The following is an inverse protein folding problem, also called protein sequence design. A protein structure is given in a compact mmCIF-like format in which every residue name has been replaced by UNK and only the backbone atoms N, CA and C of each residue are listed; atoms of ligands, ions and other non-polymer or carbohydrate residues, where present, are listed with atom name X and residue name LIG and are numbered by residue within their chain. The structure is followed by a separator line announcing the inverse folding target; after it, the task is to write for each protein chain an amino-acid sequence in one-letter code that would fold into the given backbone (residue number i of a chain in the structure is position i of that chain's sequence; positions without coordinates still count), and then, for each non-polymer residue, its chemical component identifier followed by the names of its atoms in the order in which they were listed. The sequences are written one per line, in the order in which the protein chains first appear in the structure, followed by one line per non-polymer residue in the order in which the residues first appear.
data_IF_808916352839
#
_entry.id   IF_808916352839
#
_cell.length_a   1.000
_cell.length_b   1.000
_cell.length_c   1.000
_cell.angle_alpha   90.00
_cell.angle_beta   90.00
_cell.angle_gamma   90.00
#
_symmetry.space_group_name_H-M   'P 1'
#
loop_
_entity.id
_entity.type
_entity.pdbx_description
1 polymer ?
#
# COMPACT_ATOMS: atom_id res chain seq x y z
N UNK A 1 -15.65 25.75 7.09
CA UNK A 1 -14.40 26.41 6.62
C UNK A 1 -14.39 24.98 5.82
N UNK A 2 -14.08 25.68 4.63
CA UNK A 2 -13.08 24.73 3.56
C UNK A 2 -11.68 24.91 3.87
N UNK A 3 -10.78 23.56 4.18
CA UNK A 3 -9.58 23.72 4.46
C UNK A 3 -9.07 24.35 3.54
N UNK A 4 -7.92 25.31 3.85
CA UNK A 4 -7.09 26.28 2.94
C UNK A 4 -6.21 25.78 1.90
N UNK A 5 -6.46 25.52 0.58
CA UNK A 5 -5.08 24.80 -0.51
C UNK A 5 -3.97 24.24 0.20
N UNK A 6 -3.41 25.66 0.68
CA UNK A 6 -2.09 25.38 1.49
C UNK A 6 -2.04 24.35 2.87
N UNK A 7 -3.01 24.01 3.36
CA UNK A 7 -3.26 23.10 4.81
C UNK A 7 -2.98 21.15 3.79
N UNK A 8 -3.55 21.68 2.37
CA UNK A 8 -3.62 20.55 1.88
C UNK A 8 -2.24 19.96 1.09
N UNK A 9 -1.53 20.91 0.75
CA UNK A 9 -0.36 20.80 0.20
C UNK A 9 0.69 20.58 1.06
N UNK A 10 0.77 21.03 2.49
CA UNK A 10 1.54 20.11 3.77
C UNK A 10 1.40 19.32 3.98
N UNK A 11 0.25 18.89 4.13
CA UNK A 11 -0.44 17.43 4.82
C UNK A 11 -0.14 16.19 3.08
N UNK A 12 -0.26 16.82 2.10
CA UNK A 12 0.36 15.87 0.70
C UNK A 12 2.15 15.75 1.07
N UNK A 13 2.64 17.13 1.20
CA UNK A 13 4.08 16.88 1.45
C UNK A 13 4.41 15.81 2.76
N UNK A 14 4.10 15.51 3.57
CA UNK A 14 3.70 14.70 4.65
C UNK A 14 3.67 13.42 4.44
N UNK A 15 2.79 12.75 3.42
CA UNK A 15 1.95 11.64 3.10
C UNK A 15 3.58 11.22 2.23
N UNK A 16 3.30 11.79 1.43
CA UNK A 16 4.87 11.85 0.43
C UNK A 16 6.43 11.28 1.24
N UNK A 17 6.89 12.06 2.03
CA UNK A 17 7.63 12.24 3.09
C UNK A 17 7.34 10.86 4.43
N UNK A 18 6.26 10.61 4.77
CA UNK A 18 5.54 9.92 5.94
C UNK A 18 5.45 8.43 5.75
N UNK A 19 4.96 8.43 4.94
CA UNK A 19 3.94 6.91 3.84
C UNK A 19 5.41 6.19 3.75
N UNK A 20 6.43 6.78 3.24
CA UNK A 20 7.43 5.91 2.31
C UNK A 20 8.38 5.56 3.75
N UNK A 21 8.86 6.23 4.67
CA UNK A 21 9.72 5.88 6.35
C UNK A 21 8.38 5.02 6.85
N UNK A 22 7.20 5.19 6.77
CA UNK A 22 6.45 4.15 7.53
C UNK A 22 6.63 2.46 7.34
N UNK A 23 6.44 2.60 5.46
CA UNK A 23 6.74 1.57 5.12
C UNK A 23 8.20 0.85 4.92
N UNK A 24 8.81 1.70 5.07
CA UNK A 24 10.36 1.78 5.50
C UNK A 24 10.56 0.66 6.73
N UNK A 25 10.34 1.30 7.46
CA UNK A 25 10.18 1.02 8.90
C UNK A 25 9.66 -0.53 9.61
N UNK A 26 8.50 -0.66 9.15
CA UNK A 26 7.45 -2.11 8.93
C UNK A 26 8.47 -2.99 8.54
N UNK A 27 8.98 -2.52 7.09
CA UNK A 27 9.26 -3.67 6.16
C UNK A 27 10.85 -4.00 6.44
N UNK A 28 11.52 -2.86 7.12
CA UNK A 28 12.54 -3.29 7.80
C UNK A 28 12.56 -4.33 9.18
N UNK A 29 11.83 -3.86 10.16
CA UNK A 29 11.35 -5.01 11.06
C UNK A 29 11.02 -6.52 11.03
N UNK A 30 10.16 -5.84 9.92
CA UNK A 30 9.73 -7.61 9.47
C UNK A 30 10.91 -8.41 8.45
N UNK A 31 11.96 -7.48 7.93
CA UNK A 31 13.02 -8.44 7.03
C UNK A 31 14.07 -8.59 8.65
N UNK A 32 14.10 -8.04 9.02
CA UNK A 32 15.21 -8.25 10.43
C UNK A 32 14.42 -9.42 11.41
N UNK A 33 13.28 -9.49 11.43
CA UNK A 33 12.17 -10.86 12.49
C UNK A 33 12.25 -11.92 11.13
N UNK A 34 12.32 -12.28 10.05
CA UNK A 34 12.48 -13.21 8.86
C UNK A 34 13.96 -13.66 9.17
N UNK A 35 14.94 -12.78 9.20
CA UNK A 35 15.85 -13.38 8.76
C UNK A 35 16.31 -13.89 9.91
N UNK A 36 15.92 -13.27 11.46
CA UNK A 36 16.51 -14.34 12.63
C UNK A 36 15.54 -15.26 13.07
N UNK A 37 14.10 -15.60 12.77
CA UNK A 37 13.71 -16.63 12.57
C UNK A 37 13.75 -17.47 11.41
N UNK A 38 14.59 -17.38 10.21
CA UNK A 38 14.65 -18.10 9.43
C UNK A 38 14.42 -20.08 9.28
N UNK A 39 15.13 -20.09 10.66
CA UNK A 39 15.36 -22.01 10.74
C UNK A 39 14.13 -22.15 11.05
N UNK A 40 12.60 -21.59 11.65
CA UNK A 40 11.36 -21.91 11.76
C UNK A 40 10.58 -21.27 10.60
N UNK A 41 10.31 -22.24 9.46
CA UNK A 41 9.90 -21.77 8.67
C UNK A 41 8.57 -21.92 9.00
N UNK A 42 7.78 -22.72 9.69
CA UNK A 42 5.82 -21.94 9.95
C UNK A 42 6.24 -20.58 10.58
N UNK A 43 6.86 -20.16 11.29
CA UNK A 43 6.62 -18.72 12.10
C UNK A 43 6.61 -17.49 10.81
N UNK A 44 7.42 -18.07 9.89
CA UNK A 44 8.33 -17.25 8.63
C UNK A 44 6.95 -17.03 7.47
N UNK A 45 6.12 -18.46 7.96
CA UNK A 45 5.09 -18.09 6.64
C UNK A 45 3.80 -17.62 7.21
N UNK A 46 3.64 -17.64 8.91
CA UNK A 46 2.54 -17.27 9.64
C UNK A 46 2.59 -15.65 9.35
N UNK A 47 3.96 -14.87 9.52
CA UNK A 47 4.52 -14.03 9.37
C UNK A 47 3.95 -13.10 8.24
N UNK A 48 4.32 -13.64 7.50
CA UNK A 48 3.96 -13.30 5.84
C UNK A 48 2.62 -13.15 5.68
N UNK A 49 2.19 -14.45 5.31
CA UNK A 49 0.68 -15.00 5.78
C UNK A 49 0.03 -13.38 5.89
N UNK A 50 -0.28 -13.61 7.71
CA UNK A 50 -1.10 -12.70 8.33
C UNK A 50 -0.82 -11.51 9.18
N UNK A 51 0.42 -11.55 9.45
CA UNK A 51 1.31 -10.32 10.24
C UNK A 51 1.19 -8.96 9.08
N UNK A 52 2.30 -9.70 8.40
CA UNK A 52 2.54 -8.32 7.39
C UNK A 52 1.36 -7.44 6.34
N UNK A 53 0.28 -8.10 5.60
CA UNK A 53 -0.54 -7.52 5.39
C UNK A 53 -1.53 -6.79 6.54
N UNK A 54 -1.74 -7.50 7.49
CA UNK A 54 -2.24 -6.65 8.33
C UNK A 54 -2.18 -5.28 9.00
N UNK A 55 -0.32 -5.49 9.18
CA UNK A 55 0.84 -4.24 9.38
C UNK A 55 0.67 -3.34 8.83
N UNK A 56 0.73 -3.50 7.29
CA UNK A 56 0.74 -2.65 6.19
C UNK A 56 -0.99 -2.16 5.65
N UNK A 57 -1.72 -2.85 6.04
CA UNK A 57 -3.28 -2.50 6.23
C UNK A 57 -3.50 -1.54 7.40
N UNK A 58 -2.75 -1.48 8.39
CA UNK A 58 -3.32 -0.35 9.66
C UNK A 58 -2.38 0.65 9.08
N UNK A 59 -1.28 0.71 8.66
CA UNK A 59 -0.06 1.51 8.18
C UNK A 59 -1.10 2.51 6.96
N UNK A 60 -1.65 1.56 6.20
CA UNK A 60 -2.03 2.92 5.38
C UNK A 60 -3.49 3.36 5.45
N UNK A 61 -4.36 2.61 5.89
CA UNK A 61 -5.40 2.67 6.93
C UNK A 61 -5.63 4.05 8.24
N UNK A 62 -3.95 4.12 8.48
CA UNK A 62 -3.74 5.45 9.71
C UNK A 62 -3.51 6.92 8.42
N UNK A 63 -3.02 6.25 7.53
CA UNK A 63 -2.49 7.72 6.71
C UNK A 63 -4.00 8.09 6.14
N UNK A 64 -4.53 7.39 5.68
CA UNK A 64 -6.15 7.38 5.38
C UNK A 64 -6.96 8.45 6.66
N UNK A 65 -6.72 7.75 7.61
CA UNK A 65 -7.68 8.27 8.46
C UNK A 65 -7.24 9.67 9.12
N UNK A 66 -6.01 9.89 9.25
CA UNK A 66 -5.41 11.11 9.85
C UNK A 66 -5.62 12.60 8.32
N UNK A 67 -5.50 11.80 7.03
CA UNK A 67 -6.05 12.93 6.13
C UNK A 67 -7.33 12.84 6.11
N UNK A 68 -8.51 12.13 6.22
CA UNK A 68 -9.39 11.88 5.78
C UNK A 68 -10.21 12.96 6.94
N UNK A 69 -9.80 12.56 8.02
CA UNK A 69 -10.42 13.26 9.13
C UNK A 69 -11.75 12.11 9.91
N UNK A 70 -11.67 11.28 9.41
CA UNK A 70 -13.57 10.30 9.35
C UNK A 70 -13.01 9.87 10.71
N UNK A 71 -14.29 9.05 11.03
CA UNK A 71 -14.64 8.62 12.43
C UNK A 71 -14.19 7.14 12.40
N UNK A 72 -13.22 6.26 13.56
CA UNK A 72 -12.63 5.15 13.64
C UNK A 72 -13.79 3.80 12.99
N UNK A 73 -14.58 3.84 12.67
CA UNK A 73 -15.60 2.83 12.24
C UNK A 73 -14.81 2.80 11.06
N UNK A 74 -14.74 3.68 10.05
CA UNK A 74 -14.31 4.19 8.45
C UNK A 74 -12.70 3.62 8.81
N UNK A 75 -11.96 4.11 9.91
CA UNK A 75 -10.81 3.30 10.49
C UNK A 75 -10.70 1.45 9.81
N UNK A 76 -11.82 1.06 11.09
CA UNK A 76 -11.64 -0.64 10.54
C UNK A 76 -12.09 -0.96 9.63
N UNK A 77 -13.44 -0.39 8.98
CA UNK A 77 -13.49 -0.94 7.44
C UNK A 77 -12.29 -1.04 6.21
N UNK A 78 -11.42 0.45 6.40
CA UNK A 78 -10.32 0.68 5.42
C UNK A 78 -9.46 -0.96 5.81
N UNK A 79 -8.86 -0.60 6.96
CA UNK A 79 -8.16 -1.90 7.34
C UNK A 79 -8.56 -3.02 7.01
N UNK A 80 -9.57 -3.72 7.27
CA UNK A 80 -10.86 -5.26 6.45
C UNK A 80 -10.39 -4.91 5.03
N UNK A 81 -10.71 -3.60 4.27
CA UNK A 81 -10.55 -3.48 2.63
C UNK A 81 -9.40 -3.64 2.58
N UNK A 82 -8.45 -2.97 2.74
CA UNK A 82 -7.07 -3.31 2.71
C UNK A 82 -6.32 -4.59 2.86
N UNK A 83 -6.80 -5.43 3.87
CA UNK A 83 -6.37 -6.58 3.69
C UNK A 83 -6.69 -7.77 3.01
N UNK A 84 -8.25 -7.17 2.54
CA UNK A 84 -8.63 -8.15 1.20
C UNK A 84 -8.11 -8.04 0.17
N UNK A 85 -7.82 -6.51 0.00
CA UNK A 85 -7.02 -5.91 -1.29
C UNK A 85 -5.58 -6.63 -1.43
N UNK A 86 -4.67 -6.85 -0.73
CA UNK A 86 -3.66 -7.40 -0.26
C UNK A 86 -3.86 -9.07 -0.72
N UNK A 87 -4.94 -9.95 -0.42
CA UNK A 87 -5.07 -11.34 -0.61
C UNK A 87 -5.54 -11.33 -1.87
N UNK A 88 -6.25 -10.72 -2.16
CA UNK A 88 -6.54 -10.32 -3.87
C UNK A 88 -5.76 -9.99 -4.74
N UNK A 89 -4.33 -9.14 -4.78
CA UNK A 89 -3.63 -9.76 -5.79
C UNK A 89 -2.81 -11.03 -5.12
N UNK A 90 -2.74 -11.51 -4.28
CA UNK A 90 -1.89 -13.18 -4.31
C UNK A 90 -3.41 -14.09 -5.25
N UNK A 91 -4.43 -13.82 -4.91
CA UNK A 91 -4.97 -14.63 -5.77
C UNK A 91 -4.96 -14.46 -7.38
N UNK A 92 -5.09 -12.96 -7.62
CA UNK A 92 -4.85 -13.03 -8.88
C UNK A 92 -3.15 -13.15 -9.61
N UNK A 93 -2.06 -13.54 -8.49
CA UNK A 93 -0.97 -14.20 -9.08
C UNK A 93 -0.76 -15.55 -9.81
N UNK A 94 -2.33 -15.95 -9.10
CA UNK A 94 -2.19 -17.54 -9.10
C UNK A 94 -2.81 -17.72 -10.66
N UNK A 95 -3.36 -16.80 -11.64
CA UNK A 95 -4.29 -16.74 -12.53
C UNK A 95 -2.75 -16.63 -13.58
N UNK A 96 -2.75 -17.94 -14.70
CA UNK A 96 -1.33 -17.57 -15.67
C UNK A 96 -1.27 -16.55 -16.09
N UNK A 97 -2.29 -15.64 -16.99
CA UNK A 97 -2.00 -14.83 -17.74
C UNK A 97 -1.77 -13.13 -16.82
N UNK A 98 -2.38 -13.18 -15.68
CA UNK A 98 -2.22 -12.09 -14.90
C UNK A 98 -1.06 -12.28 -13.75
N UNK A 99 -0.09 -13.36 -13.57
CA UNK A 99 0.43 -13.80 -12.86
C UNK A 99 1.66 -12.83 -13.08
N UNK A 100 2.38 -12.75 -14.36
CA UNK A 100 3.58 -11.58 -14.37
C UNK A 100 3.00 -10.55 -13.47
N UNK A 101 2.26 -9.77 -13.89
CA UNK A 101 1.74 -8.74 -12.91
C UNK A 101 1.73 -8.73 -11.65
N UNK A 102 0.99 -9.69 -11.13
CA UNK A 102 0.04 -9.86 -9.91
C UNK A 102 1.71 -10.57 -8.28
N UNK A 103 2.69 -11.17 -9.12
CA UNK A 103 3.91 -11.56 -8.63
C UNK A 103 4.90 -10.49 -7.95
N UNK A 104 4.22 -8.92 -8.17
CA UNK A 104 5.42 -8.29 -7.66
C UNK A 104 4.22 -7.48 -6.51
N UNK A 105 5.60 -7.36 -5.75
CA UNK A 105 5.30 -6.74 -4.20
C UNK A 105 4.49 -5.15 -4.15
N UNK A 106 4.75 -4.21 -5.56
CA UNK A 106 3.90 -3.47 -6.17
C UNK A 106 2.32 -3.32 -6.13
N UNK A 107 2.41 -4.43 -6.83
CA UNK A 107 0.38 -4.98 -6.86
C UNK A 107 -0.31 -4.94 -5.46
N UNK A 108 0.27 -5.86 -4.69
CA UNK A 108 -0.20 -5.76 -3.07
C UNK A 108 0.08 -4.68 -2.65
N UNK A 109 0.64 -3.67 -2.66
CA UNK A 109 0.65 -2.26 -2.08
C UNK A 109 -0.24 -1.57 -2.78
N UNK A 110 -0.27 -1.78 -4.16
CA UNK A 110 -1.37 -0.89 -4.93
C UNK A 110 -2.67 -1.65 -4.42
N UNK A 111 -3.14 -3.00 -4.65
CA UNK A 111 -4.74 -3.22 -4.49
C UNK A 111 -5.08 -3.12 -2.44
N UNK A 112 -4.06 -2.83 -1.77
CA UNK A 112 -4.03 -2.84 -0.01
C UNK A 112 -4.53 -1.52 -0.13
N UNK A 113 -3.83 -0.38 -1.16
CA UNK A 113 -3.70 0.67 -1.10
C UNK A 113 -5.51 1.35 -1.50
N UNK A 114 -5.71 0.87 -2.90
CA UNK A 114 -7.47 1.06 -3.27
C UNK A 114 -7.75 0.58 -2.25
N UNK A 115 -7.80 -1.04 -1.91
CA UNK A 115 -8.54 -1.26 -0.85
C UNK A 115 -8.98 -0.74 0.47
N UNK A 116 -8.06 -0.31 1.04
CA UNK A 116 -8.36 0.41 2.27
C UNK A 116 -8.95 2.07 1.51
N UNK A 117 -8.54 2.58 0.55
CA UNK A 117 -9.41 3.83 -0.09
C UNK A 117 -10.49 3.74 0.06
N UNK A 118 -10.90 2.80 -0.74
CA UNK A 118 -12.48 2.45 -0.73
C UNK A 118 -13.41 1.50 0.59
N UNK A 119 -12.17 1.47 1.30
CA UNK A 119 -12.58 1.39 2.85
C UNK A 119 -13.56 2.38 3.46
N UNK A 120 -12.58 3.12 3.92
CA UNK A 120 -12.32 4.72 4.66
C UNK A 120 -13.73 5.05 4.01
N UNK A 121 -14.56 5.14 3.05
CA UNK A 121 -15.74 5.48 2.73
C UNK A 121 -16.89 4.74 3.18
N UNK A 122 -16.57 3.66 3.85
CA UNK A 122 -18.16 3.38 4.74
C UNK A 122 -17.70 2.94 6.02
N UNK A 123 -18.44 3.17 6.94
CA UNK A 123 -18.74 3.26 8.53
C UNK A 123 -18.56 1.47 8.92
N UNK A 124 -18.61 0.90 8.23
CA UNK A 124 -18.44 -1.01 8.10
C UNK A 124 -18.03 -1.81 7.45
N UNK A 125 -17.34 -2.61 7.42
CA UNK A 125 -16.74 -3.40 6.38
C UNK A 125 -17.99 -4.06 5.33
N UNK A 126 -18.77 -4.05 6.21
CA UNK A 126 -20.38 -5.16 5.57
C UNK A 126 -20.96 -4.25 4.59
N UNK A 127 -21.13 -2.57 5.29
CA UNK A 127 -21.64 -1.85 3.98
C UNK A 127 -20.39 -1.52 2.59
N UNK A 128 -19.51 -1.42 2.86
CA UNK A 128 -18.03 -1.63 2.02
C UNK A 128 -18.86 -2.96 0.82
N UNK A 129 -18.48 -4.21 1.57
CA UNK A 129 -19.04 -4.93 0.39
C UNK A 129 -19.95 -4.73 -0.39
N UNK A 130 -20.90 -4.25 0.47
CA UNK A 130 -22.13 -4.16 -0.53
C UNK A 130 -22.38 -3.08 -1.50
N UNK A 131 -21.58 -2.28 -1.02
CA UNK A 131 -21.16 -0.94 -2.34
C UNK A 131 -20.01 -1.42 -3.32
N UNK A 132 -19.01 -2.13 -3.15
CA UNK A 132 -18.07 -2.48 -3.62
C UNK A 132 -18.41 -2.44 -5.16
N UNK A 133 -19.21 -3.55 -5.98
CA UNK A 133 -19.78 -3.38 -7.29
C UNK A 133 -20.07 -2.21 -8.00
N UNK A 134 -20.85 -1.55 -7.13
CA UNK A 134 -20.93 -0.03 -7.70
C UNK A 134 -20.00 0.81 -7.61
N UNK A 135 -19.28 0.75 -6.80
CA UNK A 135 -17.75 1.65 -6.29
C UNK A 135 -16.70 1.18 -7.85
N UNK A 136 -16.59 -0.15 -7.99
CA UNK A 136 -15.74 -1.04 -8.56
C UNK A 136 -16.30 -0.28 -10.48
N UNK A 137 -17.73 0.11 -10.78
CA UNK A 137 -18.53 0.45 -12.12
C UNK A 137 -18.22 1.73 -12.20
N UNK A 138 -18.43 2.66 -11.06
CA UNK A 138 -18.01 3.95 -11.17
C UNK A 138 -16.95 4.73 -11.18
N UNK A 139 -15.67 3.98 -10.58
CA UNK A 139 -14.57 4.47 -10.69
C UNK A 139 -13.91 3.65 -11.76
N UNK A 140 -14.26 2.78 -12.43
CA UNK A 140 -13.58 1.79 -13.09
C UNK A 140 -12.22 2.26 -14.18
N UNK A 141 -12.53 3.83 -15.01
CA UNK A 141 -11.78 4.04 -15.98
C UNK A 141 -11.07 4.90 -14.97
N UNK A 142 -10.97 5.68 -13.82
CA UNK A 142 -10.18 6.54 -13.01
C UNK A 142 -9.20 5.01 -12.06
N UNK A 143 -9.34 4.21 -11.75
CA UNK A 143 -8.83 3.05 -11.10
C UNK A 143 -7.78 2.75 -11.92
N UNK A 144 -7.77 2.51 -13.63
CA UNK A 144 -6.98 1.73 -14.41
C UNK A 144 -6.33 2.39 -14.75
N UNK A 145 -6.65 4.30 -14.60
CA UNK A 145 -5.65 5.27 -15.02
C UNK A 145 -4.75 5.63 -13.65
N UNK A 146 -4.89 5.47 -12.52
CA UNK A 146 -4.23 5.27 -11.59
C UNK A 146 -3.07 3.59 -11.21
N UNK A 147 -3.71 2.71 -11.57
CA UNK A 147 -3.34 1.67 -11.98
C UNK A 147 -2.14 1.92 -12.57
N UNK A 148 -2.07 2.32 -13.99
CA UNK A 148 -1.35 2.20 -14.98
C UNK A 148 0.06 3.33 -14.62
N UNK A 149 -0.51 3.91 -13.94
CA UNK A 149 0.30 5.73 -13.91
C UNK A 149 1.41 5.15 -12.31
N UNK A 150 0.95 4.42 -11.31
CA UNK A 150 1.63 3.60 -10.88
C UNK A 150 2.34 2.66 -10.94
N UNK A 151 2.37 1.96 -12.10
CA UNK A 151 3.05 1.11 -12.53
C UNK A 151 4.78 1.52 -13.10
N UNK A 152 4.25 2.67 -14.35
CA UNK A 152 4.90 3.35 -14.64
C UNK A 152 6.07 3.95 -13.78
N UNK A 153 5.10 4.66 -13.16
CA UNK A 153 6.08 5.21 -11.57
C UNK A 153 7.13 4.26 -10.99
N UNK A 154 6.45 3.05 -10.73
CA UNK A 154 7.33 2.03 -9.58
C UNK A 154 8.45 1.74 -10.48
N UNK A 155 8.33 1.64 -12.13
CA UNK A 155 9.40 0.81 -12.59
C UNK A 155 10.06 1.63 -13.34
N UNK A 156 9.99 2.96 -13.44
CA UNK A 156 11.03 4.30 -13.36
C UNK A 156 11.72 3.94 -12.14
N UNK A 157 11.16 3.75 -11.00
CA UNK A 157 12.30 3.95 -9.78
C UNK A 157 12.96 3.08 -9.32
N UNK A 158 12.59 1.71 -9.73
CA UNK A 158 13.22 0.27 -9.36
C UNK A 158 14.19 0.46 -10.59
N UNK A 159 13.93 1.06 -11.84
CA UNK A 159 15.28 1.40 -12.93
C UNK A 159 16.09 2.00 -12.61
N UNK A 160 15.70 3.26 -11.73
CA UNK A 160 17.17 4.53 -11.38
C UNK A 160 17.71 4.01 -10.05
N UNK A 161 17.10 3.36 -9.52
CA UNK A 161 17.67 2.51 -7.98
C UNK A 161 18.57 1.21 -8.60
N UNK A 162 18.47 0.13 -9.70
CA UNK A 162 18.83 -0.40 -10.13
C UNK A 162 20.13 -0.13 -9.96
N UNK A 163 20.70 0.98 -11.46
CA UNK A 163 21.43 1.35 -11.05
C UNK A 163 22.64 2.13 -10.17
N UNK A 164 21.94 2.56 -8.90
CA UNK A 164 22.81 3.30 -7.92
C UNK A 164 23.51 1.92 -6.71
N UNK A 165 22.67 0.67 -7.44
CA UNK A 165 23.12 -0.33 -5.85
C UNK A 165 24.66 -1.02 -6.51
N UNK A 166 25.83 -0.25 -5.14
CA UNK A 166 27.03 -0.63 -5.64
C UNK A 166 27.12 -2.34 -4.84
N UNK A 167 27.66 -3.87 -5.72
CA UNK A 167 27.40 -4.97 -5.24
C UNK A 167 29.10 -4.79 -4.40
N UNK A 168 28.56 -5.17 -2.96
CA UNK A 168 29.70 -5.22 -2.58
C UNK A 168 29.85 -4.95 -0.44
N UNK A 169 28.23 -5.07 -0.12
CA UNK A 169 28.12 -4.35 1.40
C UNK A 169 27.54 -6.03 1.91
N UNK A 170 28.09 -5.73 3.35
CA UNK A 170 27.60 -6.48 4.81
C UNK A 170 26.04 -6.94 4.50
N UNK A 171 26.19 -8.03 4.92
CA UNK A 171 24.36 -8.37 5.13
C UNK A 171 22.97 -7.15 5.46
N UNK A 172 23.65 -6.82 6.80
CA UNK A 172 22.71 -5.60 7.42
C UNK A 172 22.40 -4.95 6.20
N UNK A 173 23.28 -4.23 5.06
CA UNK A 173 23.10 -3.29 4.06
C UNK A 173 22.69 -3.76 2.95
N UNK A 174 22.75 -5.02 2.60
CA UNK A 174 21.58 -5.47 1.83
C UNK A 174 20.01 -5.46 2.26
N UNK A 175 19.53 -5.99 3.49
CA UNK A 175 18.43 -5.57 4.23
C UNK A 175 18.13 -4.37 3.83
N UNK A 176 18.71 -3.36 4.43
CA UNK A 176 18.26 -1.55 4.33
C UNK A 176 18.20 -1.28 2.88
N UNK A 177 19.15 -1.87 2.04
CA UNK A 177 18.68 -1.48 0.50
C UNK A 177 17.39 -1.92 0.02
N UNK A 178 16.85 -3.68 0.56
CA UNK A 178 15.92 -3.91 0.11
C UNK A 178 14.59 -3.29 0.49
N UNK A 179 14.37 -2.75 2.36
CA UNK A 179 13.46 -2.01 2.85
C UNK A 179 13.38 -0.85 2.47
N UNK A 180 14.33 -0.11 1.86
CA UNK A 180 14.21 1.27 1.01
C UNK A 180 13.78 1.32 -0.38
N UNK A 181 14.10 -0.11 -1.03
CA UNK A 181 13.27 0.04 -2.79
C UNK A 181 12.09 -0.51 -2.12
N UNK A 182 11.75 -1.40 -1.77
CA UNK A 182 10.41 -1.54 -1.35
C UNK A 182 9.56 -0.35 -0.34
N UNK A 183 9.92 0.53 0.24
CA UNK A 183 9.41 1.74 1.18
C UNK A 183 9.27 2.33 -0.43
N UNK A 184 10.23 2.94 -1.61
CA UNK A 184 10.10 3.94 -2.32
C UNK A 184 9.29 3.26 -3.60
N UNK A 185 8.98 2.04 -3.96
CA UNK A 185 8.04 1.45 -4.41
C UNK A 185 6.59 1.57 -3.78
N UNK A 186 6.31 1.39 -2.82
CA UNK A 186 5.50 0.90 -2.56
C UNK A 186 4.61 2.33 -2.02
N UNK A 187 5.78 3.66 -1.71
CA UNK A 187 5.14 5.05 -2.08
C UNK A 187 4.86 5.99 -3.29
N UNK A 188 5.53 5.24 -4.26
CA UNK A 188 4.80 6.19 -5.89
C UNK A 188 3.99 5.48 -5.90
N UNK A 189 3.54 4.02 -5.61
CA UNK A 189 2.13 3.05 -6.01
C UNK A 189 0.88 3.67 -4.72
N UNK A 190 1.27 3.67 -3.51
CA UNK A 190 -0.05 3.67 -2.95
C UNK A 190 -0.10 5.30 -2.37
N UNK A 191 0.85 6.49 -2.60
CA UNK A 191 0.28 7.81 -2.73
C UNK A 191 -0.29 7.99 -3.27
N UNK A 192 -0.28 8.15 -4.51
CA UNK A 192 -1.28 8.77 -6.08
C UNK A 192 -2.63 8.22 -5.58
N UNK A 193 -2.97 7.10 -5.24
CA UNK A 193 -4.16 6.47 -4.85
C UNK A 193 -4.82 7.23 -3.46
N UNK A 194 -3.73 7.15 -2.63
CA UNK A 194 -4.39 7.98 -1.37
C UNK A 194 -4.99 9.38 -1.63
N UNK A 195 -4.10 9.82 -2.54
CA UNK A 195 -4.47 11.60 -3.05
C UNK A 195 -5.39 11.43 -4.04
N UNK A 196 -5.95 10.60 -4.69
CA UNK A 196 -6.80 10.28 -5.62
C UNK A 196 -8.20 10.63 -4.85
N UNK A 197 -7.91 8.88 -4.37
CA UNK A 197 -9.58 8.80 -3.30
C UNK A 197 -9.83 10.01 -2.26
N UNK A 198 -9.02 10.42 -2.14
CA UNK A 198 -9.20 11.70 -1.22
C UNK A 198 -10.09 12.95 -1.76
N UNK A 199 -9.32 13.43 -2.97
CA UNK A 199 -9.55 14.06 -3.94
C UNK A 199 -11.32 13.80 -4.48
N UNK A 200 -11.34 13.09 -4.37
CA UNK A 200 -13.04 12.39 -4.32
C UNK A 200 -13.65 12.69 -3.53
N UNK A 201 -13.36 12.45 -2.18
CA UNK A 201 -13.74 12.31 -0.76
C UNK A 201 -14.42 13.72 0.03
N UNK A 202 -13.28 15.30 -1.17
CA UNK A 202 -13.76 16.43 -0.91
C UNK A 202 -15.15 16.61 -1.23
N UNK A 203 -16.27 16.34 -0.81
CA UNK A 203 -17.76 17.08 -1.63
C UNK A 203 -18.47 16.22 -0.18
#
# INVERSE_FOLDING_TARGET
MLPQPQYFAMRGLILYIGFPLGVFLVHYLFLGAVVSLSSKRRVVALLNMIFYPFCMSLLVSGFFLWLSGRDYRCFISSVVAGVVGYYFSLILAFVPFLAPLFRELDMEFLLLGVGAAMGILHSSPLQFFKALGGLLGRYSFPLVSVFVASLIASTLVKYLISRSVVVGSEKRDILKSLAWVVSISAGVVAVPIIVFFLSLGVT
#
